data_IF_185362501631
#
_entry.id   IF_185362501631
#
_cell.length_a   1.000
_cell.length_b   1.000
_cell.length_c   1.000
_cell.angle_alpha   90.00
_cell.angle_beta   90.00
_cell.angle_gamma   90.00
#
_symmetry.space_group_name_H-M   'P 1'
#
loop_
_entity.id
_entity.type
_entity.pdbx_description
1 polymer ?
#
# COMPACT_ATOMS: atom_id res chain seq x y z
N UNK A 1 -15.83 -1.35 -4.40
CA UNK A 1 -15.05 -1.52 -3.31
C UNK A 1 -16.27 -1.47 -2.00
N UNK A 2 -16.84 -2.87 -1.88
CA UNK A 2 -18.07 -2.76 -1.85
C UNK A 2 -18.02 -4.02 -0.54
N UNK A 3 -18.23 -4.87 -0.31
CA UNK A 3 -17.81 -6.04 0.16
C UNK A 3 -17.32 -6.12 1.13
N UNK A 4 -17.52 -6.51 2.11
CA UNK A 4 -17.09 -6.67 3.26
C UNK A 4 -16.71 -7.84 3.80
N UNK A 5 -15.73 -8.44 4.98
CA UNK A 5 -15.67 -9.92 5.61
C UNK A 5 -16.86 -10.06 6.68
N UNK A 6 -17.32 -11.01 6.35
CA UNK A 6 -18.27 -11.49 7.28
C UNK A 6 -17.98 -11.60 8.80
N UNK A 7 -16.55 -11.89 9.23
CA UNK A 7 -16.33 -11.88 10.31
C UNK A 7 -15.71 -10.70 10.89
N UNK A 8 -14.83 -9.86 10.36
CA UNK A 8 -14.35 -8.67 11.14
C UNK A 8 -14.91 -7.41 10.43
N UNK A 9 -15.65 -7.30 8.95
CA UNK A 9 -16.37 -6.41 8.48
C UNK A 9 -15.22 -5.23 8.19
N UNK A 10 -14.26 -5.38 7.81
CA UNK A 10 -13.00 -4.83 7.32
C UNK A 10 -13.43 -4.76 5.68
N UNK A 11 -13.21 -4.10 4.94
CA UNK A 11 -13.12 -3.99 3.07
C UNK A 11 -12.46 -5.09 2.95
N UNK A 12 -12.62 -6.06 1.96
CA UNK A 12 -12.02 -6.76 1.02
C UNK A 12 -11.62 -6.27 -0.35
N UNK A 13 -10.67 -6.63 -0.63
CA UNK A 13 -10.38 -6.57 -2.03
C UNK A 13 -11.15 -7.59 -2.77
N UNK A 14 -11.21 -6.75 -4.44
CA UNK A 14 -12.16 -7.59 -5.28
C UNK A 14 -12.28 -8.57 -5.27
N UNK A 15 -10.86 -9.41 -5.41
CA UNK A 15 -10.80 -11.03 -5.47
C UNK A 15 -10.56 -11.96 -4.19
N UNK A 16 -10.68 -11.09 -3.18
CA UNK A 16 -10.20 -11.70 -1.43
C UNK A 16 -11.81 -12.42 -0.55
N UNK A 17 -11.21 -13.61 -0.82
CA UNK A 17 -12.39 -14.49 0.40
C UNK A 17 -12.70 -13.80 1.87
N UNK A 18 -13.99 -13.61 2.12
CA UNK A 18 -13.90 -13.82 3.36
C UNK A 18 -13.44 -14.81 3.82
N UNK A 19 -13.05 -13.90 5.49
CA UNK A 19 -12.52 -14.86 6.06
C UNK A 19 -10.76 -14.94 6.40
N UNK A 20 -9.87 -14.18 4.71
CA UNK A 20 -8.64 -14.27 4.55
C UNK A 20 -7.93 -13.30 5.73
N UNK A 21 -8.70 -12.27 5.78
CA UNK A 21 -8.10 -10.88 6.47
C UNK A 21 -7.55 -11.84 7.60
N UNK A 22 -8.69 -12.27 8.55
CA UNK A 22 -8.77 -12.65 9.94
C UNK A 22 -8.99 -13.80 10.39
N UNK A 23 -8.28 -15.27 9.58
CA UNK A 23 -8.70 -16.47 9.67
C UNK A 23 -9.26 -17.06 10.06
N UNK A 24 -10.42 -16.48 9.15
CA UNK A 24 -12.00 -16.60 10.19
C UNK A 24 -12.48 -16.85 11.11
N UNK A 25 -11.91 -15.13 11.85
CA UNK A 25 -12.44 -14.68 12.89
C UNK A 25 -11.28 -14.83 14.12
N UNK A 26 -10.23 -15.98 13.93
CA UNK A 26 -9.68 -16.22 14.79
C UNK A 26 -8.63 -15.12 15.24
N UNK A 27 -8.00 -14.10 14.22
CA UNK A 27 -7.72 -12.83 14.03
C UNK A 27 -8.44 -11.92 14.49
N UNK A 28 -8.21 -10.94 15.20
CA UNK A 28 -9.01 -9.70 15.01
C UNK A 28 -7.56 -8.79 15.75
N UNK A 29 -7.69 -7.95 14.42
CA UNK A 29 -6.97 -6.68 14.55
C UNK A 29 -7.49 -5.72 15.01
N UNK A 30 -7.50 -5.12 16.76
CA UNK A 30 -7.43 -3.99 17.57
C UNK A 30 -8.14 -2.41 16.61
N UNK A 31 -9.33 -1.74 16.56
CA UNK A 31 -9.16 -0.60 16.09
C UNK A 31 -7.86 0.00 16.53
N UNK A 32 -7.59 0.97 15.36
CA UNK A 32 -7.16 1.71 15.60
C UNK A 32 -7.33 3.27 16.57
N UNK A 33 -6.34 3.59 17.33
CA UNK A 33 -6.73 4.47 18.32
C UNK A 33 -7.32 5.81 17.47
N UNK A 34 -8.06 6.33 17.99
CA UNK A 34 -8.28 7.58 17.14
C UNK A 34 -7.26 8.62 17.03
N UNK A 35 -7.09 9.28 15.77
CA UNK A 35 -6.44 10.29 15.93
C UNK A 35 -6.54 11.45 16.76
N UNK A 36 -5.25 12.00 17.21
CA UNK A 36 -5.24 13.03 18.83
C UNK A 36 -6.14 14.42 17.78
N UNK A 37 -6.90 15.31 18.62
CA UNK A 37 -7.88 16.18 17.85
C UNK A 37 -7.27 17.12 16.73
N UNK A 38 -6.12 17.87 17.08
CA UNK A 38 -5.18 18.65 16.21
C UNK A 38 -5.08 18.07 14.69
N UNK A 39 -4.65 16.72 15.03
CA UNK A 39 -4.34 16.14 13.86
C UNK A 39 -6.12 15.89 13.19
N UNK A 40 -6.70 15.15 13.29
CA UNK A 40 -7.69 15.06 12.96
C UNK A 40 -8.65 16.36 12.36
N UNK A 41 -8.29 17.59 12.68
CA UNK A 41 -8.69 18.63 12.29
C UNK A 41 -7.83 19.20 11.20
N UNK A 42 -6.53 18.71 11.40
CA UNK A 42 -5.84 18.98 10.32
C UNK A 42 -6.47 18.64 8.59
N UNK A 43 -6.42 17.17 8.92
CA UNK A 43 -6.84 16.56 7.88
C UNK A 43 -8.10 16.57 7.95
N UNK A 44 -9.09 16.93 8.45
CA UNK A 44 -10.61 17.48 7.74
C UNK A 44 -10.76 18.68 7.18
N UNK A 45 -9.63 20.10 7.65
CA UNK A 45 -9.84 21.10 7.21
C UNK A 45 -8.49 21.35 6.02
N UNK A 46 -7.46 20.18 5.35
CA UNK A 46 -6.48 20.33 4.49
C UNK A 46 -6.94 20.26 2.86
N UNK A 47 -6.57 21.46 2.28
CA UNK A 47 -6.56 21.10 0.74
C UNK A 47 -5.50 20.55 0.30
N UNK A 48 -4.88 19.74 1.04
CA UNK A 48 -3.95 18.89 0.31
C UNK A 48 -4.85 17.83 -0.36
N UNK A 49 -3.59 17.04 -1.55
CA UNK A 49 -4.30 15.87 -1.86
C UNK A 49 -3.48 14.89 -1.27
N UNK A 50 -3.92 14.52 -0.06
CA UNK A 50 -3.45 13.60 1.06
C UNK A 50 -3.09 12.35 0.45
N UNK A 51 -4.30 11.99 -0.13
CA UNK A 51 -4.51 10.25 -1.34
C UNK A 51 -3.59 10.31 -2.26
N UNK A 52 -3.28 11.46 -2.69
CA UNK A 52 -2.10 11.53 -3.87
C UNK A 52 -0.70 11.25 -3.28
N UNK A 53 -0.54 12.29 -2.65
CA UNK A 53 0.50 12.51 -1.90
C UNK A 53 1.15 11.03 -1.71
N UNK A 54 0.40 10.54 -0.66
CA UNK A 54 0.51 9.26 0.24
C UNK A 54 0.91 7.61 -0.58
N UNK A 55 -0.23 7.53 -2.17
CA UNK A 55 -0.06 6.64 -2.66
C UNK A 55 1.38 7.41 -3.62
N UNK A 56 1.90 7.95 -4.22
CA UNK A 56 3.45 8.07 -4.51
C UNK A 56 4.65 8.13 -3.67
N UNK A 57 4.31 8.05 -2.08
CA UNK A 57 5.23 7.95 -1.05
C UNK A 57 5.43 6.11 -1.04
N UNK A 58 4.05 5.45 -0.86
CA UNK A 58 4.04 4.11 -0.97
C UNK A 58 4.42 3.73 -2.42
N UNK A 59 4.57 3.92 -3.31
CA UNK A 59 4.98 3.63 -4.52
C UNK A 59 6.68 3.79 -4.56
N UNK A 60 6.97 4.94 -4.24
CA UNK A 60 8.57 5.20 -3.98
C UNK A 60 9.07 4.10 -2.53
N UNK A 61 8.44 3.62 -1.66
CA UNK A 61 9.20 2.88 -0.59
C UNK A 61 9.11 1.23 -1.67
N UNK A 62 7.51 0.80 -2.16
CA UNK A 62 7.18 -0.34 -2.76
C UNK A 62 8.82 -0.47 -3.71
N UNK A 63 8.82 0.65 -4.93
CA UNK A 63 10.17 0.04 -5.52
C UNK A 63 11.68 0.06 -4.70
N UNK A 64 11.57 0.73 -3.54
CA UNK A 64 13.21 0.62 -2.57
C UNK A 64 13.23 -1.11 -2.13
N UNK A 65 11.50 -2.05 -1.87
CA UNK A 65 11.64 -2.83 -1.61
C UNK A 65 11.85 -4.12 -2.72
N UNK A 66 11.87 -3.64 -4.02
CA UNK A 66 12.04 -4.45 -5.34
C UNK A 66 13.30 -4.83 -5.29
N UNK A 67 13.96 -6.03 -4.38
CA UNK A 67 15.19 -6.94 -4.82
C UNK A 67 15.03 -7.04 -6.20
N UNK A 68 16.23 -7.22 -6.53
CA UNK A 68 17.13 -7.58 -7.89
C UNK A 68 17.68 -8.58 -7.77
N UNK A 69 16.63 -9.64 -8.64
CA UNK A 69 17.32 -10.42 -9.09
C UNK A 69 18.62 -11.08 -9.95
N UNK A 70 18.70 -10.03 -10.86
CA UNK A 70 20.21 -9.58 -11.76
C UNK A 70 21.08 -9.28 -11.42
N UNK A 71 22.38 -9.22 -11.89
CA UNK A 71 23.69 -8.40 -11.62
C UNK A 71 23.12 -7.23 -12.39
N UNK A 72 23.72 -5.93 -11.44
CA UNK A 72 23.49 -4.48 -11.34
C UNK A 72 24.25 -4.27 -12.84
N UNK A 73 24.04 -3.77 -13.79
CA UNK A 73 24.45 -3.14 -15.45
C UNK A 73 24.76 -1.73 -14.86
N UNK A 74 25.91 -1.21 -15.08
CA UNK A 74 26.45 0.12 -14.61
C UNK A 74 26.32 0.79 -16.02
N UNK A 75 25.37 1.37 -16.06
CA UNK A 75 25.07 2.50 -17.37
C UNK A 75 26.19 3.83 -17.26
N UNK A 76 26.59 4.02 -18.60
CA UNK A 76 28.08 4.52 -19.27
C UNK A 76 27.24 6.13 -18.93
N UNK A 77 25.87 6.86 -18.23
CA UNK A 77 25.64 7.50 -17.47
C UNK A 77 24.43 7.18 -15.98
N UNK A 78 24.96 8.44 -15.47
CA UNK A 78 24.61 8.61 -14.35
C UNK A 78 22.64 8.58 -14.37
N UNK A 79 22.29 7.10 -13.79
CA UNK A 79 20.63 6.90 -13.47
C UNK A 79 20.33 6.54 -12.10
N UNK A 80 19.53 6.97 -12.21
CA UNK A 80 19.20 6.60 -10.53
C UNK A 80 18.64 5.62 -10.16
N UNK A 81 18.18 5.25 -11.48
CA UNK A 81 17.58 3.52 -11.52
C UNK A 81 16.63 3.07 -13.16
N UNK A 82 17.38 2.07 -13.10
CA UNK A 82 17.39 1.37 -15.04
C UNK A 82 16.45 -0.11 -14.30
N UNK A 83 15.10 0.08 -14.76
CA UNK A 83 14.95 -1.56 -15.08
C UNK A 83 15.11 -2.13 -16.59
N UNK A 84 15.69 -3.16 -16.71
CA UNK A 84 15.35 -4.27 -17.52
C UNK A 84 14.82 -5.76 -17.44
N UNK A 85 13.84 -5.65 -18.44
CA UNK A 85 13.14 -6.98 -18.21
C UNK A 85 12.62 -7.24 -19.80
N UNK A 86 12.47 -8.79 -19.93
CA UNK A 86 11.87 -9.45 -21.08
C UNK A 86 10.50 -9.61 -21.29
N UNK A 87 9.52 -8.91 -21.94
CA UNK A 87 8.52 -9.13 -22.50
C UNK A 87 8.08 -10.48 -23.03
N UNK A 88 7.62 -11.55 -22.41
CA UNK A 88 7.09 -12.64 -23.52
C UNK A 88 5.70 -12.53 -23.36
N UNK A 89 5.20 -12.82 -24.82
CA UNK A 89 3.66 -12.98 -25.33
C UNK A 89 3.31 -14.17 -25.02
#
# INVERSE_FOLDING_TARGET
WNRRCSFCSISLLSTERSGWCCTNGKRRVPRLPPYPQYFQQWLDDTDLPLSMLSQRLNSLFAFSLIDSSERFIHPPAPADVVVSGRVYH
#
